data_IF_034674084994
#
_entry.id   IF_034674084994
#
_cell.length_a   1.000
_cell.length_b   1.000
_cell.length_c   1.000
_cell.angle_alpha   90.00
_cell.angle_beta   90.00
_cell.angle_gamma   90.00
#
_symmetry.space_group_name_H-M   'P 1'
#
loop_
_entity.id
_entity.type
_entity.pdbx_description
1 polymer ?
#
# COMPACT_ATOMS: atom_id res chain seq x y z
N UNK A 1 -67.96 23.99 -10.66
CA UNK A 1 -66.84 24.51 -10.88
C UNK A 1 -65.62 24.12 -9.35
N UNK A 2 -64.37 23.65 -9.42
CA UNK A 2 -63.68 23.95 -8.31
C UNK A 2 -63.46 23.03 -6.96
N UNK A 3 -62.63 21.35 -8.15
CA UNK A 3 -62.32 20.75 -7.58
C UNK A 3 -60.92 20.48 -8.39
N UNK A 4 -59.60 21.73 -8.18
CA UNK A 4 -58.34 21.74 -8.91
C UNK A 4 -57.51 22.32 -7.86
N UNK A 5 -57.48 22.81 -6.68
CA UNK A 5 -56.77 23.88 -6.20
C UNK A 5 -55.19 22.63 -5.66
N UNK A 6 -55.94 21.81 -4.45
CA UNK A 6 -54.87 21.19 -3.52
C UNK A 6 -54.11 20.36 -4.03
N UNK A 7 -53.74 19.90 -5.45
CA UNK A 7 -52.54 19.23 -5.92
C UNK A 7 -51.62 19.99 -6.64
N UNK A 8 -51.35 21.51 -7.06
CA UNK A 8 -50.67 22.07 -7.56
C UNK A 8 -50.09 22.38 -5.92
N UNK A 9 -50.65 22.45 -4.99
CA UNK A 9 -49.41 22.99 -3.59
C UNK A 9 -48.37 21.91 -3.16
N UNK A 10 -49.17 21.04 -3.02
CA UNK A 10 -48.41 19.75 -2.40
C UNK A 10 -46.95 19.45 -4.04
N UNK A 11 -47.57 19.56 -4.83
CA UNK A 11 -46.36 20.18 -5.93
C UNK A 11 -44.88 21.17 -5.84
N UNK A 12 -46.27 22.13 -5.62
CA UNK A 12 -45.29 23.56 -5.53
C UNK A 12 -44.36 23.04 -4.61
N UNK A 13 -44.45 22.62 -3.09
CA UNK A 13 -43.88 21.99 -1.86
C UNK A 13 -42.95 21.48 -2.04
N UNK A 14 -42.90 20.14 -3.09
CA UNK A 14 -41.84 19.28 -3.36
C UNK A 14 -40.86 20.16 -4.45
N UNK A 15 -41.89 20.81 -5.30
CA UNK A 15 -40.72 21.11 -6.36
C UNK A 15 -39.30 22.29 -5.43
N UNK A 16 -40.20 23.31 -4.54
CA UNK A 16 -39.10 24.05 -3.98
C UNK A 16 -38.68 23.29 -2.56
N UNK A 17 -38.80 22.07 -2.35
CA UNK A 17 -38.09 21.51 -1.45
C UNK A 17 -36.31 20.89 -2.66
N UNK A 18 -37.45 20.38 -3.82
CA UNK A 18 -35.93 19.68 -4.32
C UNK A 18 -35.04 20.62 -4.73
N UNK A 19 -35.77 21.80 -5.46
CA UNK A 19 -34.80 22.94 -5.67
C UNK A 19 -33.90 23.36 -4.76
N UNK A 20 -34.51 23.79 -3.41
CA UNK A 20 -33.78 24.00 -2.20
C UNK A 20 -32.74 22.93 -1.93
N UNK A 21 -32.59 21.71 -1.97
CA UNK A 21 -32.00 20.75 -1.72
C UNK A 21 -30.84 20.90 -2.88
N UNK A 22 -30.77 20.99 -4.15
CA UNK A 22 -30.44 21.21 -5.26
C UNK A 22 -29.33 22.67 -5.28
N UNK A 23 -29.81 23.68 -4.90
CA UNK A 23 -29.00 24.91 -4.84
C UNK A 23 -28.26 24.74 -3.46
N UNK A 24 -28.74 24.21 -2.49
CA UNK A 24 -27.36 23.90 -1.51
C UNK A 24 -26.49 23.05 -1.52
N UNK A 25 -26.63 22.00 -2.09
CA UNK A 25 -26.03 20.79 -2.60
C UNK A 25 -24.95 21.85 -3.86
N UNK A 26 -25.12 22.44 -4.48
CA UNK A 26 -24.48 22.81 -6.05
C UNK A 26 -23.60 24.36 -5.05
N UNK A 27 -24.59 24.86 -4.07
CA UNK A 27 -23.32 26.13 -3.50
C UNK A 27 -22.57 25.64 -2.59
N UNK A 28 -22.50 24.24 -1.71
CA UNK A 28 -21.77 23.58 -1.11
C UNK A 28 -20.46 22.91 -2.07
N UNK A 29 -21.14 22.04 -2.90
CA UNK A 29 -20.36 21.66 -4.23
C UNK A 29 -19.36 22.63 -4.59
N UNK A 30 -19.49 23.97 -4.88
CA UNK A 30 -19.07 25.10 -5.46
C UNK A 30 -18.05 25.51 -4.59
N UNK A 31 -18.22 25.87 -3.41
CA UNK A 31 -17.46 26.24 -2.03
C UNK A 31 -16.41 25.37 -1.84
N UNK A 32 -16.78 23.84 -1.43
CA UNK A 32 -15.74 23.16 -1.57
C UNK A 32 -14.59 23.09 -2.59
N UNK A 33 -15.21 23.45 -4.07
CA UNK A 33 -14.31 23.01 -5.53
C UNK A 33 -13.05 24.03 -5.22
N UNK A 34 -14.05 25.16 -4.75
CA UNK A 34 -13.21 26.41 -4.68
C UNK A 34 -12.56 26.71 -3.55
N UNK A 35 -12.42 26.05 -2.21
CA UNK A 35 -11.27 25.85 -0.92
C UNK A 35 -10.48 24.97 -1.59
N UNK A 36 -10.30 23.99 -2.28
CA UNK A 36 -9.61 22.63 -2.68
C UNK A 36 -8.49 23.29 -3.65
N UNK A 37 -9.44 23.98 -4.74
CA UNK A 37 -8.52 24.58 -5.42
C UNK A 37 -7.75 26.15 -5.48
N UNK A 38 -7.59 26.26 -4.21
CA UNK A 38 -7.36 27.69 -3.89
C UNK A 38 -6.09 27.20 -2.68
N UNK A 39 -5.89 26.13 -2.09
CA UNK A 39 -5.02 26.43 -1.12
C UNK A 39 -4.17 25.27 -1.38
N UNK A 40 -2.46 25.38 -1.53
CA UNK A 40 -1.80 24.79 -1.96
C UNK A 40 -1.15 23.62 -0.80
N UNK A 41 -1.10 22.54 -1.77
CA UNK A 41 -0.47 21.62 -0.52
C UNK A 41 1.14 21.86 -0.06
N UNK A 42 1.66 21.30 1.06
CA UNK A 42 3.12 20.89 1.68
C UNK A 42 3.54 20.10 0.63
N UNK A 43 4.85 21.22 -0.02
CA UNK A 43 5.78 20.83 -0.65
C UNK A 43 6.67 21.49 -0.61
N UNK A 44 7.77 20.67 -0.12
CA UNK A 44 9.46 20.73 -0.49
C UNK A 44 9.68 21.84 -1.55
N UNK A 45 10.68 22.66 -1.06
CA UNK A 45 11.08 23.55 -2.00
C UNK A 45 12.34 23.06 -2.99
N UNK A 46 11.81 22.33 -3.71
CA UNK A 46 12.62 21.80 -4.50
C UNK A 46 13.56 22.72 -5.76
N UNK A 47 14.87 22.42 -6.28
CA UNK A 47 15.18 22.96 -6.98
C UNK A 47 14.99 22.75 -8.71
N UNK A 48 15.30 23.68 -9.69
CA UNK A 48 15.08 23.18 -11.14
C UNK A 48 15.14 21.56 -11.74
N UNK A 49 16.31 21.44 -11.04
CA UNK A 49 17.21 20.21 -11.22
C UNK A 49 16.35 18.93 -10.76
N UNK A 50 16.29 19.30 -8.88
CA UNK A 50 15.44 18.04 -8.45
C UNK A 50 13.97 18.22 -8.92
N UNK A 51 12.95 19.09 -9.49
CA UNK A 51 11.40 18.75 -9.94
C UNK A 51 11.60 18.10 -11.05
N UNK A 52 12.63 17.84 -12.06
CA UNK A 52 13.15 17.76 -13.37
C UNK A 52 12.79 15.98 -12.93
N UNK A 53 13.98 15.46 -11.84
CA UNK A 53 13.80 14.10 -11.52
C UNK A 53 12.19 13.48 -11.80
N UNK A 54 11.26 14.51 -11.25
CA UNK A 54 10.09 14.18 -11.43
C UNK A 54 8.88 14.40 -12.77
N UNK A 55 9.04 13.47 -13.41
CA UNK A 55 7.86 13.43 -15.28
C UNK A 55 6.93 14.02 -15.28
N UNK A 56 7.11 15.48 -15.53
CA UNK A 56 6.27 16.52 -16.00
C UNK A 56 5.51 16.48 -17.40
N UNK A 57 5.86 15.61 -17.92
CA UNK A 57 5.77 16.04 -19.64
C UNK A 57 3.87 15.93 -20.16
N UNK A 58 3.22 15.14 -19.34
CA UNK A 58 1.89 15.09 -19.72
C UNK A 58 0.73 15.22 -18.48
N UNK A 59 -0.18 16.27 -18.39
CA UNK A 59 -0.82 16.24 -17.43
C UNK A 59 -1.53 15.07 -17.09
N UNK A 60 -1.36 14.14 -15.65
CA UNK A 60 -1.83 12.77 -15.47
C UNK A 60 -3.35 12.51 -15.17
N UNK A 61 -4.32 13.75 -14.67
CA UNK A 61 -5.42 14.27 -14.59
C UNK A 61 -6.20 15.21 -15.99
N UNK A 62 -7.37 14.45 -16.03
CA UNK A 62 -7.82 15.46 -17.18
C UNK A 62 -9.83 16.01 -16.26
N UNK A 63 -9.65 16.54 -15.71
CA UNK A 63 -11.40 17.17 -15.21
C UNK A 63 -12.51 18.19 -16.41
N UNK A 64 -13.38 17.94 -16.37
CA UNK A 64 -14.15 19.45 -17.07
C UNK A 64 -15.15 19.40 -15.99
N UNK A 65 -15.14 21.07 -15.52
CA UNK A 65 -15.50 21.62 -14.48
C UNK A 65 -17.19 20.97 -13.59
N UNK A 66 -17.35 20.09 -13.95
CA UNK A 66 -18.47 19.53 -13.25
C UNK A 66 -18.30 17.73 -12.65
N UNK A 67 -17.41 16.85 -13.33
CA UNK A 67 -17.13 15.33 -13.24
C UNK A 67 -15.36 15.28 -12.45
N UNK A 68 -15.66 14.03 -11.10
CA UNK A 68 -14.27 13.92 -11.09
C UNK A 68 -13.10 13.59 -11.88
N UNK A 69 -12.23 14.28 -11.21
CA UNK A 69 -10.82 14.22 -12.19
C UNK A 69 -10.40 12.52 -12.41
N UNK A 70 -9.59 11.73 -13.12
CA UNK A 70 -9.40 10.43 -13.89
C UNK A 70 -8.21 10.55 -14.23
N UNK A 71 -7.32 9.40 -14.20
CA UNK A 71 -5.91 9.47 -14.67
C UNK A 71 -6.26 8.70 -15.75
N UNK A 72 -5.20 9.47 -17.17
CA UNK A 72 -4.80 9.46 -18.13
C UNK A 72 -4.28 8.46 -18.94
N UNK A 73 -3.38 8.56 -17.99
CA UNK A 73 -2.16 7.42 -17.90
C UNK A 73 -1.69 6.73 -16.87
N UNK A 74 -0.86 5.51 -17.44
CA UNK A 74 -0.19 4.87 -16.41
C UNK A 74 0.84 5.89 -15.36
N UNK A 75 0.79 5.99 -14.11
CA UNK A 75 1.58 6.62 -13.28
C UNK A 75 2.45 6.11 -12.00
N UNK A 76 3.71 6.65 -11.67
CA UNK A 76 4.48 6.07 -10.92
C UNK A 76 4.34 6.58 -9.70
N UNK A 77 4.01 6.36 -8.56
CA UNK A 77 3.97 7.48 -7.44
C UNK A 77 4.89 7.32 -5.86
N UNK A 78 6.25 7.91 -5.79
CA UNK A 78 6.84 7.45 -4.71
C UNK A 78 6.06 7.52 -3.67
N UNK A 79 6.51 6.49 -2.62
CA UNK A 79 6.01 7.21 -0.93
C UNK A 79 7.04 6.48 0.08
N UNK A 80 7.07 8.17 0.53
CA UNK A 80 8.32 7.48 1.67
C UNK A 80 7.57 7.80 2.93
N UNK A 81 7.31 6.71 4.20
CA UNK A 81 7.00 6.97 5.22
C UNK A 81 8.57 7.74 6.24
N UNK A 82 8.85 8.88 6.69
CA UNK A 82 9.59 9.44 7.65
C UNK A 82 9.36 9.13 8.60
N UNK A 83 10.32 8.96 9.57
CA UNK A 83 10.59 8.75 11.03
C UNK A 83 11.26 10.04 11.65
N UNK A 84 11.33 10.87 11.95
CA UNK A 84 11.87 12.20 12.09
C UNK A 84 11.72 12.22 14.20
N UNK A 85 12.87 12.31 14.79
CA UNK A 85 12.67 12.40 16.53
C UNK A 85 14.19 13.60 16.16
N UNK A 86 13.37 14.65 17.62
CA UNK A 86 13.98 15.40 18.02
C UNK A 86 15.61 15.97 17.95
N UNK A 87 16.29 14.89 18.30
CA UNK A 87 17.61 14.24 17.95
C UNK A 87 18.40 13.90 16.47
N UNK A 88 17.45 13.72 15.90
CA UNK A 88 17.56 13.76 14.27
C UNK A 88 17.92 15.23 13.91
N UNK A 89 17.01 15.93 14.55
CA UNK A 89 17.33 17.52 13.74
C UNK A 89 18.52 18.39 14.18
N UNK A 90 19.10 19.04 13.94
CA UNK A 90 19.89 20.08 14.56
C UNK A 90 19.77 21.55 14.37
N UNK A 91 18.24 21.38 14.69
CA UNK A 91 17.64 22.80 14.40
C UNK A 91 17.55 23.16 16.05
N UNK A 92 17.69 24.50 16.78
CA UNK A 92 18.12 24.76 17.56
C UNK A 92 16.05 25.08 18.51
N UNK A 93 15.07 25.08 17.77
CA UNK A 93 13.97 25.47 17.53
C UNK A 93 13.14 24.07 18.50
N UNK A 94 13.90 23.17 18.28
CA UNK A 94 12.86 21.80 19.06
C UNK A 94 13.91 21.34 20.02
N UNK A 95 15.18 21.87 20.54
CA UNK A 95 15.93 21.95 21.65
C UNK A 95 15.28 22.82 22.89
N UNK A 96 14.51 23.91 22.66
CA UNK A 96 13.82 24.30 23.70
C UNK A 96 12.86 24.35 23.99
N UNK A 97 11.72 22.97 23.92
CA UNK A 97 10.30 22.90 24.64
C UNK A 97 10.43 21.96 25.14
N UNK A 98 9.92 21.41 25.79
CA UNK A 98 9.43 20.30 27.28
C UNK A 98 9.13 18.72 26.56
N UNK A 99 9.44 18.77 25.64
CA UNK A 99 8.68 17.69 24.07
C UNK A 99 9.10 16.08 25.11
N UNK A 100 10.23 16.02 25.99
CA UNK A 100 10.88 15.12 26.30
C UNK A 100 12.67 14.58 25.43
N UNK A 101 13.01 13.91 25.93
CA UNK A 101 13.80 13.15 24.96
C UNK A 101 13.52 12.02 23.90
N UNK A 102 14.14 12.61 22.63
CA UNK A 102 13.57 11.77 21.37
C UNK A 102 12.26 11.79 21.09
N UNK A 103 11.46 13.11 20.92
CA UNK A 103 9.98 12.95 21.03
C UNK A 103 10.10 13.02 19.16
N UNK A 104 8.91 12.24 18.48
CA UNK A 104 8.63 12.78 17.19
C UNK A 104 8.11 13.97 16.56
N UNK A 105 8.18 14.54 15.80
CA UNK A 105 8.26 15.95 15.50
C UNK A 105 8.08 15.81 14.00
N UNK A 106 7.11 16.72 13.26
CA UNK A 106 6.58 17.00 12.07
C UNK A 106 7.72 17.88 11.41
N UNK A 107 8.70 16.69 10.58
CA UNK A 107 9.56 16.82 9.79
C UNK A 107 10.04 15.77 9.23
N UNK A 108 10.54 15.98 7.73
CA UNK A 108 10.62 15.10 6.76
C UNK A 108 12.16 14.74 6.34
N UNK A 109 13.03 15.57 7.41
CA UNK A 109 14.71 16.14 7.18
C UNK A 109 15.24 14.52 7.76
N UNK A 110 15.07 12.92 7.72
CA UNK A 110 15.44 12.08 8.82
C UNK A 110 15.41 10.61 7.38
N UNK A 111 15.29 9.35 8.23
CA UNK A 111 15.65 8.17 7.23
C UNK A 111 14.15 8.07 6.83
N UNK A 112 14.11 7.41 5.84
CA UNK A 112 12.96 6.74 5.29
C UNK A 112 13.01 5.40 5.68
N UNK A 113 12.06 5.12 6.59
CA UNK A 113 11.66 4.12 7.41
C UNK A 113 10.39 3.18 6.70
N UNK A 114 10.01 3.68 5.42
CA UNK A 114 8.77 2.86 4.72
C UNK A 114 9.35 3.49 3.04
N UNK A 115 9.43 2.96 2.05
CA UNK A 115 9.70 3.36 0.84
C UNK A 115 9.02 2.46 -0.16
N UNK A 116 7.79 2.81 -0.49
CA UNK A 116 6.79 2.52 -1.63
C UNK A 116 7.09 3.18 -2.78
N UNK A 117 6.72 2.17 -3.94
CA UNK A 117 6.66 2.71 -5.45
C UNK A 117 5.52 2.33 -6.10
N UNK A 118 4.16 3.21 -6.13
CA UNK A 118 3.01 2.65 -6.54
C UNK A 118 2.70 2.86 -7.86
N UNK A 119 2.81 2.10 -8.61
CA UNK A 119 1.68 2.37 -10.03
C UNK A 119 0.32 1.91 -9.91
N UNK A 120 -0.56 3.50 -10.52
CA UNK A 120 -1.62 3.33 -10.99
C UNK A 120 -1.96 3.18 -12.31
N UNK A 121 -2.25 1.98 -13.35
CA UNK A 121 -2.72 1.97 -14.25
C UNK A 121 -3.94 1.73 -14.21
N UNK A 122 -4.57 3.10 -15.50
CA UNK A 122 -5.84 3.23 -16.03
C UNK A 122 -6.90 2.40 -16.90
N UNK A 123 -5.46 1.82 -17.81
CA UNK A 123 -5.64 0.99 -18.99
C UNK A 123 -6.25 -0.53 -18.53
N UNK A 124 -5.50 -1.33 -17.24
CA UNK A 124 -5.44 -2.45 -17.34
C UNK A 124 -6.44 -2.42 -15.99
N UNK A 125 -6.51 -1.12 -15.22
CA UNK A 125 -7.63 -0.94 -13.77
C UNK A 125 -6.85 -1.59 -12.95
N UNK A 126 -5.46 -1.68 -13.23
CA UNK A 126 -4.39 -2.19 -11.93
C UNK A 126 -3.86 -1.11 -11.16
N UNK A 127 -3.82 -1.65 -9.69
CA UNK A 127 -2.81 -1.04 -8.51
C UNK A 127 -1.88 -1.67 -8.12
N UNK A 128 0.00 -1.31 -8.53
CA UNK A 128 0.36 -2.05 -8.58
C UNK A 128 1.33 -1.41 -7.12
N UNK A 129 1.72 -1.88 -5.76
CA UNK A 129 2.21 -1.37 -4.70
C UNK A 129 3.77 -2.05 -5.08
N UNK A 130 5.15 -1.48 -4.62
CA UNK A 130 6.37 -2.15 -4.64
C UNK A 130 6.99 -1.57 -3.25
N UNK A 131 6.85 -2.24 -2.26
CA UNK A 131 7.65 -2.33 -1.28
C UNK A 131 9.29 -2.18 -1.40
N UNK A 132 9.78 -1.35 -1.24
CA UNK A 132 11.20 -1.04 -0.80
C UNK A 132 11.77 -1.58 0.30
N UNK A 133 12.62 -2.76 0.93
CA UNK A 133 13.15 -2.40 2.17
C UNK A 133 14.15 -1.25 2.14
N UNK A 134 14.09 -0.25 3.86
CA UNK A 134 14.49 0.38 3.84
C UNK A 134 16.91 0.26 3.66
N UNK A 135 16.61 -0.58 4.26
CA UNK A 135 18.05 -1.35 4.24
C UNK A 135 18.61 -2.07 2.67
N UNK A 136 17.91 -1.73 1.86
CA UNK A 136 18.40 -2.10 0.51
C UNK A 136 19.40 -1.23 0.45
N UNK A 137 20.40 -2.20 0.01
CA UNK A 137 22.09 -1.60 -0.80
C UNK A 137 21.98 -1.33 -2.37
N UNK A 138 21.97 0.13 -2.47
CA UNK A 138 21.61 0.61 -3.62
C UNK A 138 22.73 1.88 -3.69
N UNK A 139 22.67 2.34 -5.27
CA UNK A 139 24.02 3.49 -5.71
C UNK A 139 23.20 4.66 -4.82
N UNK A 140 23.64 5.84 -4.04
CA UNK A 140 23.07 6.90 -3.98
C UNK A 140 24.07 7.39 -4.24
N UNK A 141 23.97 8.83 -5.16
CA UNK A 141 24.59 9.75 -5.63
C UNK A 141 25.43 10.20 -4.35
N UNK A 142 26.68 10.55 -4.56
CA UNK A 142 27.36 11.53 -3.60
C UNK A 142 27.78 10.43 -2.16
N UNK A 143 27.02 9.70 -1.86
CA UNK A 143 27.15 8.73 -0.91
C UNK A 143 27.69 6.80 -0.90
N UNK A 144 27.50 7.30 -2.67
CA UNK A 144 28.11 5.65 -2.60
C UNK A 144 27.04 4.51 -2.49
N UNK A 145 27.33 3.16 -2.49
CA UNK A 145 26.58 2.22 -2.06
C UNK A 145 26.53 1.83 -0.61
N UNK A 146 25.27 2.23 -0.29
CA UNK A 146 24.67 2.62 1.15
C UNK A 146 23.22 2.11 0.99
N UNK A 147 22.49 2.08 2.10
CA UNK A 147 21.55 1.91 2.74
C UNK A 147 20.31 2.72 2.05
N UNK A 148 19.54 2.22 0.74
CA UNK A 148 18.71 3.14 0.72
C UNK A 148 17.90 4.26 1.09
N UNK A 149 17.45 3.78 2.20
CA UNK A 149 16.72 5.09 3.35
C UNK A 149 17.93 6.42 3.71
N UNK A 150 18.93 6.33 3.24
CA UNK A 150 19.63 7.38 3.24
C UNK A 150 19.64 8.26 2.74
N UNK A 151 19.12 8.06 1.58
CA UNK A 151 18.41 8.75 0.09
C UNK A 151 17.84 10.07 0.29
N UNK A 152 17.02 9.90 1.24
CA UNK A 152 16.01 11.04 1.85
C UNK A 152 16.89 11.67 3.08
N UNK A 153 17.65 11.21 3.66
CA UNK A 153 18.16 12.09 4.37
C UNK A 153 19.39 13.22 3.73
N UNK A 154 19.79 12.60 3.06
CA UNK A 154 20.60 13.51 2.14
C UNK A 154 19.98 14.57 1.33
N UNK A 155 19.21 14.63 0.17
CA UNK A 155 18.23 15.23 -0.59
C UNK A 155 16.73 15.20 -0.56
N UNK A 156 16.58 14.26 0.22
CA UNK A 156 14.45 14.22 0.40
C UNK A 156 14.05 13.20 -0.60
N UNK A 157 13.11 13.80 -1.58
CA UNK A 157 12.30 12.99 -2.32
C UNK A 157 12.91 12.78 -3.35
N UNK A 158 13.82 13.78 -3.89
CA UNK A 158 14.26 13.52 -5.36
C UNK A 158 15.65 12.96 -5.77
N UNK A 159 16.45 13.01 -4.48
CA UNK A 159 17.18 11.60 -4.66
C UNK A 159 17.35 10.78 -4.22
N UNK A 160 16.31 9.89 -3.63
CA UNK A 160 15.40 9.21 -3.08
C UNK A 160 14.96 8.29 -4.04
N UNK A 161 14.06 9.25 -5.01
CA UNK A 161 13.44 8.86 -6.91
C UNK A 161 14.56 8.70 -7.53
N UNK A 162 15.74 9.09 -7.65
CA UNK A 162 16.92 8.89 -8.35
C UNK A 162 17.63 7.26 -8.61
N UNK A 163 17.80 6.81 -6.81
CA UNK A 163 18.16 5.84 -6.57
C UNK A 163 17.25 4.87 -7.00
N UNK A 164 16.02 4.68 -5.89
CA UNK A 164 15.00 4.11 -6.63
C UNK A 164 14.39 3.54 -8.46
N UNK A 165 14.85 4.64 -8.81
CA UNK A 165 14.59 4.93 -9.92
C UNK A 165 15.96 4.22 -10.61
N UNK A 166 17.28 4.23 -10.48
CA UNK A 166 18.03 3.38 -10.41
C UNK A 166 18.51 2.16 -10.55
N UNK A 167 17.58 1.64 -8.97
CA UNK A 167 17.71 0.40 -8.68
C UNK A 167 16.48 -0.47 -9.37
N UNK A 168 15.45 0.05 -9.53
CA UNK A 168 14.65 -0.75 -10.30
C UNK A 168 14.57 -0.71 -12.18
N UNK A 169 16.14 0.14 -12.13
CA UNK A 169 16.21 0.29 -14.08
C UNK A 169 15.71 1.36 -14.73
N UNK A 170 16.23 2.42 -14.36
CA UNK A 170 15.68 3.92 -14.76
C UNK A 170 14.22 3.76 -14.90
N UNK A 171 13.28 3.48 -13.77
CA UNK A 171 11.43 3.65 -14.40
C UNK A 171 11.36 5.23 -14.24
N UNK A 172 10.84 5.98 -14.64
CA UNK A 172 9.78 7.01 -14.21
C UNK A 172 9.45 7.62 -13.02
N UNK A 173 9.72 8.27 -12.18
CA UNK A 173 8.80 8.46 -11.13
C UNK A 173 8.14 9.76 -11.29
N UNK A 174 6.57 9.89 -11.48
CA UNK A 174 5.99 11.16 -11.73
C UNK A 174 5.65 12.11 -10.89
N UNK A 175 5.04 11.86 -9.31
CA UNK A 175 5.13 11.88 -8.19
C UNK A 175 6.11 11.83 -6.97
N UNK A 176 5.76 12.04 -5.69
CA UNK A 176 6.00 11.61 -4.31
C UNK A 176 5.20 12.16 -3.13
N UNK A 177 5.09 11.45 -2.26
CA UNK A 177 4.45 10.95 -0.57
C UNK A 177 5.18 11.25 0.40
N UNK A 178 5.40 12.27 0.91
CA UNK A 178 6.34 12.08 1.87
C UNK A 178 5.32 12.37 2.83
N UNK A 179 5.41 11.35 3.93
CA UNK A 179 4.32 11.16 5.27
C UNK A 179 5.06 10.38 6.25
N UNK A 180 5.05 11.97 7.42
CA UNK A 180 5.70 11.37 9.05
C UNK A 180 4.75 10.44 9.49
N UNK A 181 5.25 9.59 10.68
CA UNK A 181 4.13 8.67 11.78
C UNK A 181 3.01 9.85 11.88
N UNK A 182 3.66 10.99 12.11
CA UNK A 182 2.46 12.12 12.76
C UNK A 182 1.06 12.16 11.81
N UNK A 183 1.62 12.20 10.59
CA UNK A 183 0.45 12.27 9.41
C UNK A 183 0.03 11.16 9.15
N UNK A 184 0.58 10.22 9.67
CA UNK A 184 -0.10 8.82 8.84
C UNK A 184 -1.45 8.67 10.66
N UNK A 185 -0.89 8.45 11.67
CA UNK A 185 -1.82 8.62 12.60
C UNK A 185 -3.52 9.40 12.35
N UNK A 186 -2.74 10.64 12.00
CA UNK A 186 -4.25 12.13 11.78
C UNK A 186 -5.05 11.80 10.81
N UNK A 187 -4.39 11.17 9.37
CA UNK A 187 -4.89 10.45 8.55
C UNK A 187 -6.13 9.49 8.86
N UNK A 188 -5.19 8.88 9.75
CA UNK A 188 -6.61 7.32 9.82
C UNK A 188 -7.60 7.71 10.84
N UNK A 189 -7.40 9.05 12.25
CA UNK A 189 -7.79 9.41 12.56
C UNK A 189 -9.09 10.15 11.69
N UNK A 190 -8.67 10.84 10.92
CA UNK A 190 -9.50 11.68 9.91
C UNK A 190 -10.30 11.16 8.61
N UNK A 191 -9.81 9.34 8.69
CA UNK A 191 -10.51 8.43 7.75
C UNK A 191 -11.73 7.66 8.99
N UNK A 192 -11.64 8.21 10.15
CA UNK A 192 -12.23 7.64 11.12
C UNK A 192 -11.92 6.34 11.56
N UNK A 193 -10.73 5.84 11.99
CA UNK A 193 -9.81 4.78 11.88
C UNK A 193 -10.16 3.88 10.96
N UNK A 194 -9.51 2.70 11.25
CA UNK A 194 -9.27 1.50 10.35
C UNK A 194 -9.73 0.15 11.00
N UNK A 195 -10.27 -0.84 10.27
CA UNK A 195 -10.52 -2.21 10.94
C UNK A 195 -9.51 -2.88 10.28
N UNK A 196 -8.63 -4.20 11.29
CA UNK A 196 -7.87 -4.44 10.72
C UNK A 196 -7.92 -6.30 11.91
N UNK A 197 -7.58 -7.08 11.06
CA UNK A 197 -6.87 -8.17 11.65
C UNK A 197 -5.88 -8.72 12.32
N UNK A 198 -5.31 -8.37 14.09
CA UNK A 198 -4.77 -8.43 14.52
C UNK A 198 -4.10 -9.73 14.17
N UNK A 199 -3.02 -10.32 13.51
CA UNK A 199 -2.74 -11.88 13.71
C UNK A 199 -2.28 -12.57 14.89
N UNK A 200 -1.83 -11.67 16.15
CA UNK A 200 -1.62 -12.57 17.59
C UNK A 200 -1.25 -10.94 18.17
N UNK A 201 -1.44 -11.55 19.74
CA UNK A 201 -1.34 -10.53 20.93
C UNK A 201 -0.02 -9.69 20.68
N UNK A 202 -0.04 -8.36 20.39
CA UNK A 202 1.19 -7.54 20.61
C UNK A 202 1.49 -7.13 21.58
N UNK A 203 2.67 -7.35 22.40
CA UNK A 203 2.51 -6.25 23.56
C UNK A 203 4.00 -5.93 23.65
N UNK A 204 3.93 -4.73 23.47
CA UNK A 204 5.54 -3.96 23.16
C UNK A 204 5.96 -3.25 24.14
N UNK A 205 6.78 -2.87 25.01
CA UNK A 205 7.17 -1.47 25.69
C UNK A 205 8.54 -1.27 25.92
N UNK A 206 8.66 0.04 25.40
CA UNK A 206 10.01 0.66 25.03
C UNK A 206 9.62 2.25 25.56
N UNK A 207 9.77 2.22 27.07
CA UNK A 207 10.32 3.67 27.73
C UNK A 207 10.92 4.82 26.54
N UNK A 208 12.29 4.57 26.46
CA UNK A 208 13.47 5.42 25.75
C UNK A 208 12.59 5.88 24.15
N UNK A 209 11.98 5.44 23.78
CA UNK A 209 11.28 5.56 22.44
C UNK A 209 9.86 6.07 22.95
N UNK A 210 9.27 6.00 23.60
CA UNK A 210 7.98 6.46 24.26
C UNK A 210 6.97 4.87 23.33
N UNK A 211 7.15 4.09 22.98
CA UNK A 211 6.63 3.11 22.16
C UNK A 211 6.00 2.17 23.07
N UNK A 212 4.79 2.08 23.40
CA UNK A 212 3.45 1.43 23.75
C UNK A 212 2.62 0.90 23.03
N UNK A 213 2.70 -0.78 22.74
CA UNK A 213 2.00 -1.24 21.62
C UNK A 213 0.97 -2.19 22.69
N UNK A 214 -0.33 -2.10 23.04
CA UNK A 214 -0.76 -3.43 23.47
C UNK A 214 -2.02 -3.84 22.71
N UNK A 215 -1.85 -4.52 21.82
CA UNK A 215 -3.27 -5.06 20.71
C UNK A 215 -3.84 -6.56 20.60
N UNK A 216 -4.79 -6.75 21.33
CA UNK A 216 -4.98 -8.66 21.04
C UNK A 216 -5.24 -9.10 20.11
N UNK A 217 -5.02 -9.99 20.05
CA UNK A 217 -5.25 -10.78 18.80
C UNK A 217 -6.75 -10.60 18.26
N UNK A 218 -7.09 -10.80 17.28
CA UNK A 218 -8.31 -10.34 15.98
C UNK A 218 -8.87 -9.16 15.86
N UNK A 219 -9.92 -9.22 15.07
CA UNK A 219 -10.29 -7.86 14.46
C UNK A 219 -10.76 -7.24 15.46
N UNK A 220 -10.12 -5.57 15.20
CA UNK A 220 -10.31 -4.79 15.48
C UNK A 220 -10.20 -3.61 14.67
N UNK A 221 -11.31 -2.93 15.55
CA UNK A 221 -11.21 -1.17 15.15
C UNK A 221 -10.25 -0.35 15.75
N UNK A 222 -8.77 0.20 14.59
CA UNK A 222 -8.29 0.91 15.12
C UNK A 222 -8.06 2.70 15.26
N UNK A 223 -7.58 3.22 16.00
CA UNK A 223 -7.67 4.63 15.66
C UNK A 223 -6.20 4.66 15.16
N UNK A 224 -5.87 5.68 15.05
CA UNK A 224 -4.36 6.50 14.50
C UNK A 224 -3.41 6.16 15.57
N UNK A 225 -3.77 6.05 16.67
CA UNK A 225 -2.65 5.74 17.76
C UNK A 225 -2.49 4.07 17.70
N UNK A 226 -3.41 3.48 17.68
CA UNK A 226 -3.69 2.02 17.84
C UNK A 226 -2.65 1.17 16.26
N UNK A 227 -3.12 2.03 15.25
CA UNK A 227 -2.65 1.44 13.70
C UNK A 227 -1.25 1.68 13.45
N UNK A 228 -0.80 3.13 14.28
CA UNK A 228 0.94 3.26 14.60
C UNK A 228 1.69 2.08 15.35
N UNK A 229 0.93 1.65 16.67
CA UNK A 229 1.20 0.19 17.29
C UNK A 229 1.33 -0.62 16.09
N UNK A 230 -0.03 -1.12 15.73
CA UNK A 230 0.40 -2.10 14.72
C UNK A 230 1.26 -2.25 13.51
N UNK A 231 1.81 -0.96 13.05
CA UNK A 231 2.70 -0.90 11.90
C UNK A 231 3.96 -0.60 12.85
N UNK A 232 4.02 -0.18 13.66
CA UNK A 232 5.52 -0.34 14.54
C UNK A 232 5.62 -1.24 15.32
N UNK A 233 5.03 -1.95 15.50
CA UNK A 233 5.26 -3.76 16.68
C UNK A 233 6.64 -4.16 15.06
N UNK A 234 7.97 -4.64 16.10
CA UNK A 234 8.95 -5.65 15.11
C UNK A 234 8.71 -7.01 15.97
N UNK A 235 8.33 -7.06 17.31
CA UNK A 235 8.70 -8.66 18.31
C UNK A 235 8.15 -9.53 17.59
N UNK A 236 8.25 -10.14 16.12
CA UNK A 236 8.20 -11.69 15.25
C UNK A 236 9.59 -11.58 14.69
N UNK A 237 9.49 -12.60 14.46
CA UNK A 237 10.67 -13.67 14.14
C UNK A 237 11.12 -13.02 12.82
N UNK A 238 10.45 -12.00 12.15
CA UNK A 238 10.31 -11.34 10.89
C UNK A 238 10.48 -10.62 10.64
N UNK A 239 11.16 -9.53 11.48
CA UNK A 239 11.80 -8.46 11.80
C UNK A 239 11.23 -7.14 10.50
N UNK A 240 12.05 -6.76 9.73
CA UNK A 240 11.65 -5.31 8.84
C UNK A 240 10.73 -6.28 7.72
N UNK A 241 10.58 -7.61 7.50
CA UNK A 241 9.51 -8.38 6.77
C UNK A 241 8.65 -8.15 7.33
N UNK A 242 8.16 -8.53 8.40
CA UNK A 242 7.22 -8.68 9.31
C UNK A 242 6.19 -7.50 9.12
N UNK A 243 7.29 -6.34 9.28
CA UNK A 243 6.93 -4.95 9.21
C UNK A 243 6.27 -4.14 7.69
N UNK A 244 6.50 -4.77 6.77
CA UNK A 244 6.04 -4.64 5.59
C UNK A 244 4.89 -5.89 4.87
N UNK A 245 5.11 -6.64 5.60
CA UNK A 245 3.54 -7.53 5.93
C UNK A 245 2.27 -6.86 6.51
N UNK A 246 2.99 -6.01 7.49
CA UNK A 246 1.59 -5.71 8.23
C UNK A 246 1.24 -3.91 7.66
N UNK A 247 2.07 -3.68 7.28
CA UNK A 247 2.17 -2.02 6.14
C UNK A 247 1.05 -2.31 5.43
N UNK A 248 1.27 -4.10 4.57
CA UNK A 248 0.73 -4.63 3.28
C UNK A 248 -1.23 -4.55 3.38
N UNK A 249 -0.92 -5.50 5.20
CA UNK A 249 -2.08 -5.58 5.45
C UNK A 249 -2.79 -3.99 5.49
N UNK A 250 -2.93 -3.17 6.11
CA UNK A 250 -3.46 -1.78 6.62
C UNK A 250 -3.72 -1.55 5.79
N UNK A 251 -2.82 -1.51 3.96
CA UNK A 251 -3.15 -0.45 3.38
C UNK A 251 -4.36 -1.51 2.48
N UNK A 252 -4.47 -2.87 2.65
CA UNK A 252 -5.83 -3.35 2.33
C UNK A 252 -7.02 -3.28 3.35
N UNK A 253 -6.62 -3.10 4.13
CA UNK A 253 -7.69 -2.64 5.21
C UNK A 253 -8.31 -1.40 5.08
N UNK A 254 -7.43 -0.26 4.53
CA UNK A 254 -7.83 0.97 4.02
C UNK A 254 -8.33 1.25 2.63
N UNK A 255 -8.16 0.59 2.07
CA UNK A 255 -8.72 0.33 0.40
C UNK A 255 -9.98 -0.32 0.66
N UNK A 256 -10.39 -1.21 1.58
CA UNK A 256 -12.30 -1.73 1.97
C UNK A 256 -12.54 -0.74 2.42
N UNK A 257 -12.21 0.28 3.49
CA UNK A 257 -12.86 1.51 3.81
C UNK A 257 -13.21 2.78 2.80
N UNK A 258 -12.02 2.80 1.77
CA UNK A 258 -12.27 3.98 0.58
C UNK A 258 -13.56 4.19 -0.15
N UNK A 259 -14.04 5.44 0.22
CA UNK A 259 -15.46 6.10 -0.70
C UNK A 259 -16.56 5.17 -0.08
N UNK A 260 -16.64 5.23 1.15
CA UNK A 260 -18.15 5.22 2.40
C UNK A 260 -18.54 6.29 2.22
N UNK A 261 -19.96 6.87 2.00
CA UNK A 261 -20.44 7.61 2.47
C UNK A 261 -19.92 8.75 3.61
N UNK A 262 -19.81 7.81 4.27
CA UNK A 262 -18.73 8.60 5.58
C UNK A 262 -17.40 9.16 5.33
N UNK A 263 -16.46 8.78 4.55
CA UNK A 263 -15.82 9.14 3.99
C UNK A 263 -15.81 10.30 3.70
N UNK A 264 -16.79 10.14 2.44
CA UNK A 264 -16.83 11.81 1.54
C UNK A 264 -16.93 13.10 2.46
N UNK A 265 -18.03 12.28 3.57
CA UNK A 265 -18.33 13.56 4.55
C UNK A 265 -16.88 14.21 5.42
N UNK A 266 -15.87 13.26 5.18
CA UNK A 266 -14.52 13.57 6.20
C UNK A 266 -13.62 14.63 5.16
N UNK A 267 -13.85 14.18 3.93
CA UNK A 267 -12.90 14.56 2.69
C UNK A 267 -12.34 16.15 3.23
N UNK A 268 -13.42 17.06 3.89
CA UNK A 268 -12.87 18.39 4.16
C UNK A 268 -11.30 18.30 5.26
N UNK A 269 -11.75 17.28 6.14
CA UNK A 269 -10.68 16.42 7.14
C UNK A 269 -9.42 16.34 6.78
N UNK A 270 -9.72 15.08 5.91
CA UNK A 270 -8.67 15.02 5.33
C UNK A 270 -7.32 15.80 4.74
N UNK A 271 -8.02 16.47 4.10
CA UNK A 271 -7.32 17.37 3.26
C UNK A 271 -6.74 18.21 3.85
N UNK A 272 -7.26 18.58 4.64
CA UNK A 272 -6.29 19.30 5.84
C UNK A 272 -5.45 18.84 6.68
N UNK A 273 -5.68 17.48 7.10
CA UNK A 273 -4.42 16.62 7.36
C UNK A 273 -3.39 16.47 6.46
N UNK A 274 -3.48 16.34 4.96
CA UNK A 274 -2.77 16.05 4.20
C UNK A 274 -1.69 17.35 3.92
N UNK A 275 -2.53 18.39 3.96
CA UNK A 275 -1.86 19.88 3.75
C UNK A 275 -0.91 20.78 4.58
N UNK A 276 -1.01 19.97 6.06
CA UNK A 276 -0.37 20.06 7.72
C UNK A 276 0.89 19.25 7.57
N UNK A 277 0.61 17.71 7.11
CA UNK A 277 1.31 16.66 7.46
C UNK A 277 1.95 15.86 6.35
N UNK A 278 1.58 16.07 5.55
CA UNK A 278 2.08 15.29 4.17
C UNK A 278 2.92 16.06 3.12
N UNK A 279 4.09 16.16 2.50
CA UNK A 279 4.94 16.80 1.64
C UNK A 279 4.83 16.15 0.12
N UNK A 280 4.31 16.63 -0.69
CA UNK A 280 3.80 16.03 -1.92
C UNK A 280 3.97 17.16 -3.22
N UNK A 281 4.02 16.98 -4.50
CA UNK A 281 4.18 17.93 -5.24
C UNK A 281 2.64 17.09 -6.11
N UNK A 282 2.16 16.54 -5.24
CA UNK A 282 0.38 16.47 -6.01
C UNK A 282 -0.70 17.55 -5.87
N UNK A 283 -1.22 17.71 -7.02
CA UNK A 283 -2.26 18.49 -7.22
C UNK A 283 -3.44 18.10 -6.05
N UNK A 284 -4.62 18.94 -5.56
CA UNK A 284 -5.57 18.18 -5.14
C UNK A 284 -6.09 17.74 -6.60
N UNK A 285 -6.23 17.53 -7.57
CA UNK A 285 -7.13 17.55 -8.98
C UNK A 285 -6.41 15.94 -9.00
N UNK A 286 -4.98 15.92 -9.30
CA UNK A 286 -4.47 14.46 -9.01
C UNK A 286 -4.29 13.78 -7.83
N UNK A 287 -4.39 14.06 -6.33
CA UNK A 287 -5.39 13.45 -5.45
C UNK A 287 -6.86 12.58 -5.94
N UNK A 288 -7.30 13.47 -6.59
CA UNK A 288 -8.52 13.35 -6.51
C UNK A 288 -9.15 12.07 -7.49
N UNK A 289 -8.57 11.94 -8.63
CA UNK A 289 -8.30 11.20 -9.53
C UNK A 289 -7.41 9.73 -8.97
N UNK A 290 -6.58 10.16 -7.93
CA UNK A 290 -6.05 8.75 -7.62
C UNK A 290 -7.22 8.17 -6.56
N UNK A 291 -7.75 8.63 -6.16
CA UNK A 291 -8.72 8.49 -5.34
C UNK A 291 -10.19 7.63 -5.71
N UNK A 292 -10.44 8.69 -6.59
CA UNK A 292 -11.32 7.71 -7.86
C UNK A 292 -11.50 7.01 -8.42
N UNK A 293 -9.89 6.76 -8.78
CA UNK A 293 -9.29 5.31 -9.02
C UNK A 293 -9.47 3.87 -8.67
N UNK A 294 -8.76 4.38 -7.42
CA UNK A 294 -8.83 3.46 -6.29
C UNK A 294 -10.38 2.86 -5.69
N UNK A 295 -10.88 3.62 -5.61
CA UNK A 295 -12.62 3.17 -5.45
C UNK A 295 -13.01 2.61 -6.14
N UNK A 296 -12.22 2.18 -7.76
CA UNK A 296 -12.98 1.39 -8.82
C UNK A 296 -12.03 0.36 -9.40
N UNK A 297 -11.13 -0.02 -8.20
CA UNK A 297 -10.30 -0.89 -8.49
C UNK A 297 -10.89 -1.91 -7.68
N UNK A 298 -10.43 -3.19 -8.60
CA UNK A 298 -11.25 -4.77 -7.85
C UNK A 298 -9.80 -4.85 -6.59
N UNK A 299 -10.38 -5.77 -5.85
CA UNK A 299 -9.34 -6.42 -4.63
C UNK A 299 -8.39 -7.35 -5.46
N UNK A 300 -8.93 -7.88 -6.61
CA UNK A 300 -8.28 -8.81 -7.11
C UNK A 300 -6.91 -7.98 -7.83
N UNK A 301 -7.00 -6.92 -8.43
CA UNK A 301 -6.64 -5.63 -8.96
C UNK A 301 -5.72 -5.03 -8.48
N UNK A 302 -5.26 -5.05 -7.32
CA UNK A 302 -4.36 -4.69 -6.40
C UNK A 302 -3.20 -5.60 -6.04
N UNK A 303 -2.18 -5.30 -6.35
CA UNK A 303 -0.49 -6.30 -6.52
C UNK A 303 0.16 -5.30 -5.20
N UNK A 304 0.42 -6.18 -4.24
CA UNK A 304 1.33 -5.89 -3.07
C UNK A 304 2.90 -6.23 -3.35
N UNK A 305 3.89 -6.20 -3.83
CA UNK A 305 4.87 -6.88 -4.08
C UNK A 305 6.31 -6.25 -3.25
N UNK A 306 7.19 -7.10 -3.40
CA UNK A 306 8.27 -6.45 -2.46
C UNK A 306 9.15 -6.62 -2.79
N UNK A 307 10.54 -5.84 -2.81
CA UNK A 307 11.33 -5.55 -3.93
C UNK A 307 12.59 -7.03 -3.47
N UNK A 308 12.46 -7.73 -4.57
CA UNK A 308 13.20 -9.06 -4.40
C UNK A 308 14.40 -9.17 -4.29
N UNK A 309 14.87 -9.78 -3.21
CA UNK A 309 16.38 -9.55 -2.53
C UNK A 309 16.37 -10.60 -1.59
N UNK A 310 17.89 -10.54 -0.60
CA UNK A 310 17.93 -11.46 0.14
C UNK A 310 18.52 -10.52 1.36
N UNK A 311 18.34 -11.12 2.61
CA UNK A 311 19.36 -10.55 3.94
C UNK A 311 20.99 -10.93 3.33
N UNK A 312 21.96 -9.44 3.42
CA UNK A 312 23.18 -10.18 3.49
C UNK A 312 23.75 -10.95 4.36
N UNK A 313 25.09 -12.17 4.55
CA UNK A 313 25.30 -13.08 5.08
C UNK A 313 25.93 -11.90 6.48
N UNK A 314 26.50 -12.33 7.67
CA UNK A 314 27.09 -11.87 8.60
C UNK A 314 28.98 -11.63 8.19
N UNK A 315 29.21 -12.31 6.97
CA UNK A 315 30.67 -11.74 6.76
C UNK A 315 30.42 -11.10 5.57
N UNK A 316 29.76 -10.96 4.74
CA UNK A 316 29.50 -10.03 3.43
C UNK A 316 29.99 -8.26 3.78
N UNK A 317 29.26 -8.14 4.81
CA UNK A 317 29.42 -6.64 5.32
C UNK A 317 29.62 -6.29 6.64
N UNK A 318 29.98 -5.29 7.11
CA UNK A 318 29.93 -5.31 8.18
C UNK A 318 28.84 -4.46 9.01
N UNK A 319 27.54 -4.55 8.18
CA UNK A 319 25.85 -3.95 8.50
C UNK A 319 25.36 -4.89 7.83
N UNK A 320 24.13 -5.34 8.63
CA UNK A 320 23.02 -5.98 7.72
C UNK A 320 22.30 -4.92 6.55
N UNK A 321 22.36 -5.79 5.31
CA UNK A 321 21.84 -4.91 3.86
C UNK A 321 20.69 -6.43 3.75
N UNK A 322 19.36 -5.89 2.79
CA UNK A 322 18.78 -6.42 1.80
C UNK A 322 19.85 -6.32 0.88
N UNK A 323 20.09 -7.61 0.18
CA UNK A 323 20.63 -7.25 -1.45
C UNK A 323 19.65 -7.61 -2.34
N UNK A 324 19.50 -6.90 -3.51
CA UNK A 324 18.61 -6.64 -4.05
C UNK A 324 19.03 -7.74 -5.58
N UNK A 325 17.92 -8.67 -5.77
CA UNK A 325 17.98 -9.68 -6.53
C UNK A 325 17.91 -8.67 -8.04
N UNK A 326 18.86 -8.65 -8.77
CA UNK A 326 19.05 -7.83 -10.24
C UNK A 326 17.86 -8.37 -11.08
N UNK A 327 18.04 -9.86 -11.26
CA UNK A 327 17.02 -10.77 -12.44
C UNK A 327 15.65 -10.62 -12.09
N UNK A 328 15.51 -10.96 -10.79
CA UNK A 328 14.11 -10.71 -10.07
C UNK A 328 13.34 -9.76 -10.29
N UNK A 329 14.43 -8.66 -9.93
CA UNK A 329 13.76 -7.01 -10.21
C UNK A 329 13.39 -7.15 -11.63
N UNK A 330 14.79 -7.36 -12.61
CA UNK A 330 14.13 -6.94 -14.42
C UNK A 330 12.96 -7.52 -14.60
N UNK A 331 12.79 -9.24 -13.97
CA UNK A 331 10.99 -9.53 -14.18
C UNK A 331 10.02 -9.20 -13.82
N UNK A 332 10.21 -8.58 -12.44
CA UNK A 332 9.16 -7.72 -11.87
C UNK A 332 8.90 -6.72 -12.60
N UNK A 333 9.77 -5.74 -13.23
CA UNK A 333 9.71 -4.53 -14.04
C UNK A 333 8.82 -5.01 -15.05
N UNK A 334 9.77 -5.96 -15.96
CA UNK A 334 8.19 -6.28 -17.09
C UNK A 334 7.47 -6.33 -16.96
N UNK A 335 6.50 -7.30 -15.83
CA UNK A 335 5.41 -8.33 -15.36
C UNK A 335 4.68 -6.79 -15.13
N UNK A 336 5.10 -6.04 -14.22
CA UNK A 336 4.01 -4.95 -13.55
C UNK A 336 4.46 -3.45 -13.73
N UNK A 337 5.38 -2.71 -14.61
CA UNK A 337 5.75 -2.31 -14.54
C UNK A 337 6.26 -1.31 -16.61
N UNK A 338 5.37 -2.14 -17.03
CA UNK A 338 5.38 -1.99 -18.55
C UNK A 338 6.51 -1.63 -19.04
N UNK A 339 7.65 -2.14 -18.55
CA UNK A 339 9.16 -1.99 -19.26
C UNK A 339 9.52 -2.89 -20.82
N UNK A 340 8.85 -2.35 -21.82
CA UNK A 340 8.80 -2.84 -22.81
C UNK A 340 9.78 -2.88 -23.88
N UNK A 341 11.05 -2.07 -23.34
CA UNK A 341 12.23 -1.85 -23.81
C UNK A 341 13.63 -2.63 -23.32
N UNK A 342 13.77 -3.72 -24.25
CA UNK A 342 14.97 -4.35 -24.45
C UNK A 342 14.84 -6.11 -25.00
N UNK A 343 14.85 -6.27 -25.95
CA UNK A 343 14.63 -7.25 -26.82
C UNK A 343 13.40 -8.45 -26.57
N UNK A 344 12.46 -8.00 -27.01
CA UNK A 344 11.22 -9.02 -27.00
C UNK A 344 11.58 -10.26 -27.60
N UNK A 345 12.89 -10.85 -27.95
CA UNK A 345 12.83 -11.77 -28.75
C UNK A 345 13.64 -12.99 -27.74
N UNK A 346 13.85 -12.67 -26.87
CA UNK A 346 14.52 -13.44 -25.39
C UNK A 346 13.33 -13.93 -24.39
N UNK A 347 12.26 -12.94 -24.41
CA UNK A 347 11.26 -12.94 -22.96
C UNK A 347 10.18 -14.43 -23.73
N UNK A 348 10.34 -14.76 -24.67
CA UNK A 348 8.99 -15.44 -25.38
C UNK A 348 8.95 -16.72 -25.06
N UNK A 349 9.92 -17.52 -24.20
CA UNK A 349 10.03 -19.26 -24.04
C UNK A 349 10.06 -18.94 -21.96
N UNK A 350 9.13 -18.50 -21.66
CA UNK A 350 8.56 -19.28 -20.28
C UNK A 350 8.12 -19.91 -20.23
N UNK A 351 8.92 -21.09 -20.07
CA UNK A 351 8.66 -22.47 -19.94
C UNK A 351 7.44 -22.25 -18.80
N UNK A 352 6.55 -23.35 -18.86
CA UNK A 352 5.67 -23.35 -17.80
C UNK A 352 6.25 -23.97 -16.52
N UNK A 353 5.70 -22.90 -15.49
CA UNK A 353 6.52 -23.53 -13.88
C UNK A 353 6.62 -25.20 -13.87
N UNK A 354 7.62 -25.74 -13.13
CA UNK A 354 7.44 -26.92 -13.01
C UNK A 354 7.40 -27.00 -11.41
N UNK A 355 5.77 -27.91 -10.95
CA UNK A 355 4.65 -27.82 -10.42
C UNK A 355 6.08 -28.84 -9.01
N UNK A 356 6.94 -29.57 -9.58
CA UNK A 356 7.66 -30.22 -8.67
C UNK A 356 8.74 -29.22 -7.65
N UNK A 357 9.23 -28.14 -8.49
CA UNK A 357 9.87 -27.24 -8.03
C UNK A 357 9.53 -26.28 -6.76
N UNK A 358 8.32 -26.12 -6.68
CA UNK A 358 7.24 -24.66 -6.68
C UNK A 358 7.27 -25.00 -4.86
N UNK A 359 7.34 -24.42 -4.26
CA UNK A 359 7.51 -24.51 -2.61
C UNK A 359 6.16 -23.72 -2.12
N UNK A 360 5.25 -24.54 -1.64
CA UNK A 360 3.66 -24.68 -1.53
C UNK A 360 3.62 -24.38 0.12
N UNK A 361 3.49 -23.17 0.57
CA UNK A 361 3.52 -23.48 2.24
C UNK A 361 1.18 -23.62 2.07
N UNK A 362 0.87 -24.18 3.34
CA UNK A 362 -0.50 -24.37 3.62
C UNK A 362 -0.56 -24.03 4.89
N UNK A 363 -1.21 -22.20 5.21
CA UNK A 363 -1.80 -22.20 6.60
C UNK A 363 -3.35 -22.25 6.43
N UNK A 364 -3.55 -23.27 7.32
CA UNK A 364 -4.89 -23.47 7.55
C UNK A 364 -5.92 -22.58 8.81
N UNK A 365 -7.09 -22.28 8.08
CA UNK A 365 -7.89 -21.05 8.75
C UNK A 365 -8.56 -21.61 9.18
N UNK A 366 -9.04 -23.21 8.83
CA UNK A 366 -10.04 -23.64 9.52
C UNK A 366 -10.65 -24.62 10.53
N UNK A 367 -9.18 -24.63 11.30
CA UNK A 367 -9.23 -25.56 12.44
C UNK A 367 -9.19 -27.03 12.12
N UNK A 368 -9.27 -27.35 11.24
CA UNK A 368 -9.56 -29.19 10.00
C UNK A 368 -8.35 -29.38 9.94
N UNK A 369 -7.43 -30.15 10.36
CA UNK A 369 -6.54 -31.33 10.35
C UNK A 369 -6.85 -32.50 9.00
N UNK A 370 -8.19 -32.78 8.68
CA UNK A 370 -8.42 -33.82 7.50
C UNK A 370 -8.64 -32.75 6.66
N UNK A 371 -9.10 -31.14 6.24
CA UNK A 371 -9.18 -30.73 5.18
C UNK A 371 -7.81 -30.36 4.89
N UNK A 372 -6.71 -30.46 5.68
CA UNK A 372 -5.26 -29.76 5.33
C UNK A 372 -4.53 -31.47 4.58
N UNK A 373 -5.09 -32.33 5.28
CA UNK A 373 -5.03 -33.56 4.54
C UNK A 373 -5.47 -34.36 2.97
N UNK A 374 -6.50 -33.81 3.06
CA UNK A 374 -7.05 -34.26 2.02
C UNK A 374 -6.67 -32.56 0.65
N UNK A 375 -6.04 -31.49 0.84
CA UNK A 375 -5.38 -30.54 0.22
C UNK A 375 -3.95 -31.15 -0.13
N UNK A 376 -3.40 -31.31 1.06
CA UNK A 376 -2.53 -32.24 0.48
C UNK A 376 -2.15 -33.14 -0.58
N UNK A 377 -3.13 -34.47 -0.14
CA UNK A 377 -3.61 -35.22 -1.17
C UNK A 377 -3.82 -35.00 -2.49
N UNK A 378 -4.81 -33.92 -2.73
CA UNK A 378 -5.17 -33.37 -3.87
C UNK A 378 -3.38 -32.24 -4.80
N UNK A 379 -3.16 -31.44 -4.23
CA UNK A 379 -1.88 -31.27 -4.65
C UNK A 379 -0.82 -32.59 -4.93
N UNK A 380 -0.45 -33.74 -3.90
CA UNK A 380 0.29 -35.08 -4.65
C UNK A 380 0.16 -35.46 -5.86
N UNK A 381 -1.58 -35.73 -5.98
CA UNK A 381 -2.14 -36.23 -6.80
C UNK A 381 -1.84 -35.23 -8.37
N UNK A 382 -1.92 -33.75 -8.25
CA UNK A 382 -1.15 -33.24 -9.43
C UNK A 382 -0.12 -32.91 -9.15
N UNK A 383 0.95 -33.56 -8.76
CA UNK A 383 2.27 -33.85 -9.03
C UNK A 383 3.17 -32.35 -8.12
N UNK A 384 2.41 -31.70 -7.65
CA UNK A 384 2.70 -30.57 -6.24
C UNK A 384 3.68 -31.45 -5.73
N UNK A 385 5.01 -31.64 -5.26
CA UNK A 385 5.86 -32.35 -4.69
C UNK A 385 6.63 -31.80 -2.96
N UNK A 386 6.86 -30.14 -3.28
CA UNK A 386 7.10 -29.41 -2.30
C UNK A 386 6.31 -28.65 -1.29
N UNK A 387 5.25 -29.83 -0.40
CA UNK A 387 4.14 -28.66 -0.24
C UNK A 387 4.31 -29.32 1.71
N UNK A 388 4.20 -28.05 2.87
CA UNK A 388 4.60 -28.40 3.99
C UNK A 388 3.39 -27.07 4.48
N UNK A 389 3.29 -27.45 6.07
CA UNK A 389 2.60 -26.82 6.42
C UNK A 389 3.25 -25.49 7.28
N UNK A 390 2.68 -24.48 7.02
CA UNK A 390 2.82 -23.17 7.85
C UNK A 390 2.27 -23.07 9.35
N UNK A 391 2.80 -22.14 9.78
CA UNK A 391 1.89 -21.55 10.57
C UNK A 391 -0.14 -21.00 10.42
N UNK A 392 -0.98 -21.55 10.93
CA UNK A 392 -2.00 -21.61 11.14
C UNK A 392 -2.35 -19.95 11.00
N UNK A 393 -3.44 -19.65 10.00
CA UNK A 393 -3.55 -18.47 10.27
C UNK A 393 -4.31 -18.50 10.69
N UNK A 394 -4.45 -16.86 11.32
CA UNK A 394 -6.14 -16.84 12.80
C UNK A 394 -7.12 -15.89 12.02
N UNK A 395 -7.19 -15.62 11.10
CA UNK A 395 -8.33 -15.09 10.29
C UNK A 395 -9.31 -16.18 9.91
N UNK A 396 -10.53 -16.21 10.15
CA UNK A 396 -11.35 -17.15 9.17
C UNK A 396 -11.71 -16.61 8.27
N UNK A 397 -11.51 -17.53 6.92
CA UNK A 397 -11.21 -17.28 5.61
C UNK A 397 -12.58 -18.02 4.90
N UNK A 398 -13.25 -17.01 4.46
CA UNK A 398 -14.69 -17.63 3.79
C UNK A 398 -14.03 -17.93 2.23
N UNK A 399 -12.90 -17.71 1.63
CA UNK A 399 -12.57 -18.17 0.57
C UNK A 399 -11.07 -18.81 0.70
N UNK A 400 -10.23 -19.16 0.28
CA UNK A 400 -8.86 -20.04 0.08
C UNK A 400 -8.71 -18.77 -0.57
N UNK A 401 -7.18 -18.26 -0.16
CA UNK A 401 -6.36 -17.44 -0.46
C UNK A 401 -5.03 -18.12 -1.15
N UNK A 402 -5.06 -17.77 -2.88
CA UNK A 402 -3.53 -18.53 -3.09
C UNK A 402 -2.74 -17.49 -3.26
N UNK A 403 -1.57 -17.08 -2.55
CA UNK A 403 -0.51 -15.75 -2.49
C UNK A 403 0.40 -16.40 -3.04
N UNK A 404 0.72 -15.48 -4.17
CA UNK A 404 1.76 -15.49 -5.01
C UNK A 404 2.90 -14.70 -4.42
N UNK A 405 3.98 -15.28 -3.45
CA UNK A 405 4.56 -14.65 -2.10
C UNK A 405 5.37 -13.79 -2.92
N UNK A 406 6.00 -13.92 -3.81
CA UNK A 406 7.37 -13.29 -4.69
C UNK A 406 6.87 -13.16 -6.04
N UNK A 407 5.63 -12.33 -6.15
CA UNK A 407 4.85 -12.09 -7.45
C UNK A 407 4.24 -12.76 -8.94
N UNK A 408 5.07 -14.46 -8.64
CA UNK A 408 4.69 -15.14 -9.54
C UNK A 408 3.12 -15.57 -9.46
N UNK A 409 2.57 -14.60 -10.31
CA UNK A 409 1.20 -14.68 -10.50
C UNK A 409 0.23 -16.28 -11.38
N UNK A 410 1.66 -16.36 -12.21
CA UNK A 410 1.12 -17.33 -12.90
C UNK A 410 1.36 -18.89 -13.00
N UNK A 411 2.06 -19.01 -12.13
CA UNK A 411 2.41 -20.19 -10.97
C UNK A 411 1.11 -20.43 -9.81
N UNK A 412 0.53 -18.99 -9.57
CA UNK A 412 -0.63 -19.07 -8.14
C UNK A 412 -1.83 -19.70 -9.13
N UNK A 413 -2.30 -19.18 -10.39
CA UNK A 413 -3.17 -19.12 -11.36
C UNK A 413 -3.37 -20.65 -11.66
N UNK A 414 -2.19 -20.86 -12.40
CA UNK A 414 -2.15 -22.42 -12.59
C UNK A 414 -2.74 -23.19 -11.64
N UNK A 415 -2.21 -22.78 -10.16
CA UNK A 415 -2.57 -23.99 -8.79
C UNK A 415 -4.20 -23.76 -8.55
N UNK A 416 -4.56 -22.06 -8.82
CA UNK A 416 -5.85 -21.76 -8.44
C UNK A 416 -6.99 -22.50 -9.50
N UNK A 417 -6.49 -23.00 -10.48
CA UNK A 417 -7.22 -23.93 -11.90
C UNK A 417 -7.33 -24.83 -11.49
N UNK A 418 -5.78 -25.63 -10.73
CA UNK A 418 -5.91 -27.55 -10.54
C UNK A 418 -6.77 -27.14 -9.39
N UNK A 419 -6.54 -26.31 -8.49
CA UNK A 419 -7.87 -26.38 -7.41
C UNK A 419 -8.94 -26.18 -7.48
N UNK A 420 -9.46 -25.56 -8.16
CA UNK A 420 -10.99 -25.41 -8.81
C UNK A 420 -11.87 -24.19 -7.78
N UNK A 421 -11.11 -23.41 -7.01
CA UNK A 421 -11.79 -22.76 -5.60
C UNK A 421 -10.45 -21.68 -5.42
N UNK A 422 -10.97 -20.60 -4.27
CA UNK A 422 -10.49 -19.52 -4.33
C UNK A 422 -9.64 -18.56 -4.82
N UNK A 423 -8.84 -17.57 -4.71
CA UNK A 423 -8.86 -16.22 -5.46
C UNK A 423 -7.26 -15.68 -5.17
N UNK A 424 -6.64 -16.04 -6.46
CA UNK A 424 -5.13 -15.43 -6.33
C UNK A 424 -5.13 -13.99 -5.78
N UNK A 425 -4.02 -13.82 -4.94
CA UNK A 425 -3.58 -12.63 -4.49
C UNK A 425 -1.91 -12.43 -4.66
N UNK A 426 -1.35 -11.71 -5.46
CA UNK A 426 -0.20 -11.26 -5.63
C UNK A 426 0.10 -10.21 -4.36
N UNK A 427 0.49 -10.70 -2.80
CA UNK A 427 0.84 -10.23 -2.09
C UNK A 427 2.16 -10.95 -1.23
N UNK A 428 2.98 -10.07 -0.46
CA UNK A 428 4.14 -10.50 0.08
C UNK A 428 3.33 -11.09 1.89
N UNK A 429 2.48 -11.12 1.86
CA UNK A 429 1.78 -11.92 3.74
C UNK A 429 1.46 -13.10 3.61
N UNK A 430 1.98 -14.23 2.85
CA UNK A 430 2.40 -15.73 2.83
C UNK A 430 3.40 -16.20 4.01
N UNK A 431 3.99 -17.12 3.99
CA UNK A 431 4.70 -17.50 4.51
C UNK A 431 5.94 -17.27 3.44
N UNK A 432 7.14 -16.58 4.52
CA UNK A 432 8.32 -16.22 4.13
C UNK A 432 9.41 -17.08 2.82
N UNK A 433 9.58 -18.23 2.96
CA UNK A 433 10.39 -19.26 2.52
C UNK A 433 9.41 -19.93 1.80
N UNK A 434 8.07 -19.81 1.16
CA UNK A 434 7.29 -20.25 0.00
C UNK A 434 7.41 -19.02 -1.23
N UNK A 435 7.12 -20.11 -2.49
CA UNK A 435 6.83 -19.52 -3.39
C UNK A 435 5.54 -19.03 -3.73
N UNK A 436 4.17 -20.22 -3.13
CA UNK A 436 3.17 -19.65 -3.05
C UNK A 436 2.07 -19.94 -1.71
N UNK A 437 1.94 -19.39 -0.96
CA UNK A 437 0.89 -19.55 0.08
C UNK A 437 -0.54 -19.82 -0.21
N UNK A 438 -0.98 -21.27 0.27
CA UNK A 438 -2.46 -21.51 0.16
C UNK A 438 -3.04 -21.23 1.91
N UNK A 439 -3.59 -19.89 2.10
CA UNK A 439 -4.71 -19.54 3.38
C UNK A 439 -6.44 -20.51 3.00
N UNK A 440 -6.04 -21.47 3.53
CA UNK A 440 -7.11 -22.51 3.35
C UNK A 440 -8.01 -21.44 3.91
N UNK A 441 -9.30 -21.62 3.08
CA UNK A 441 -10.92 -21.04 3.73
C UNK A 441 -12.18 -22.00 3.44
N UNK A 442 -13.48 -21.75 3.84
CA UNK A 442 -14.09 -22.40 3.77
C UNK A 442 -14.46 -23.00 2.32
N UNK A 443 -14.75 -22.21 1.16
CA UNK A 443 -14.87 -22.64 0.19
C UNK A 443 -14.24 -24.58 0.07
N UNK A 444 -13.01 -24.52 0.19
CA UNK A 444 -12.37 -25.99 0.47
C UNK A 444 -13.43 -26.80 1.46
N UNK A 445 -13.24 -26.92 2.11
CA UNK A 445 -14.72 -27.60 3.26
C UNK A 445 -15.97 -27.82 2.65
N UNK A 446 -16.61 -26.45 1.92
CA UNK A 446 -17.26 -27.00 1.34
C UNK A 446 -17.20 -27.75 -0.26
N UNK A 447 -16.23 -28.19 -0.87
CA UNK A 447 -15.96 -28.48 -1.47
C UNK A 447 -15.81 -30.20 -1.47
N UNK A 448 -15.29 -30.12 -0.20
CA UNK A 448 -15.04 -31.73 0.13
C UNK A 448 -16.14 -32.25 0.51
N UNK A 449 -17.30 -31.58 1.02
CA UNK A 449 -18.74 -31.90 1.35
C UNK A 449 -19.49 -32.22 0.14
N UNK A 450 -18.90 -32.25 -1.14
CA UNK A 450 -19.78 -32.42 -2.76
C UNK A 450 -19.09 -33.07 -2.93
N UNK A 451 -17.98 -33.75 -2.79
CA UNK A 451 -17.12 -35.20 -3.49
C UNK A 451 -17.52 -35.84 -2.71
#
# INVERSE_FOLDING_TARGET
>A
MTTSSHKSFRWLWITLGLTGVAITSAVAGALLAVGLASTPLLQSQLSPEEAEVFSQEKPMSSGVSLRLPKLTRPVNILVLGVKVLTSDLEDPLYSNDDLGYHALVNSFEGLSDTMLVLRFDPESKQLTVLSIPRDTRALVEDLGYTKLNEANRLGGPAVSAIAISDLLGGIGIDRYVRINVQGVEKLIDALGGVTVHVPQDMEYQDDSQHLYINLKQGEQHLDGSQAMQFLRFRYDALGDIGRVQRQQAMMRSLQEQTLTPSTIAQLPQILAVIQSHVDTNLSVEELLALVGFMSKVERSQVQMLMLPGNFSRPDDYALSYWIPDENEIQSLMVDYFDRADRNQTELTDRSLPDSRVLRIAIQDSTDNPEAVSALRQNLSAADYRNVYLGEAWSEPLEKTRIIAQQGDRLSATLLQRQLGIGEVRTDSTGVLDSDITLQLGRDWLDLETAQ
#
